data_IF_071252637192
#
_entry.id   IF_071252637192
#
_cell.length_a   1.000
_cell.length_b   1.000
_cell.length_c   1.000
_cell.angle_alpha   90.00
_cell.angle_beta   90.00
_cell.angle_gamma   90.00
#
_symmetry.space_group_name_H-M   'P 1'
#
loop_
_entity.id
_entity.type
_entity.pdbx_description
1 polymer ?
#
# COMPACT_ATOMS: atom_id res chain seq x y z
N UNK A 1 -2.93 -1.51 21.99
CA UNK A 1 -3.45 -0.45 21.24
C UNK A 1 -2.96 0.96 21.79
N UNK A 2 -3.03 1.67 22.91
CA UNK A 2 -2.57 2.92 23.04
C UNK A 2 -1.81 3.38 22.34
N UNK A 3 -0.80 2.66 21.73
CA UNK A 3 0.22 3.26 20.84
C UNK A 3 -0.34 3.42 19.51
N UNK A 4 -1.06 3.06 18.62
CA UNK A 4 -1.86 2.90 17.55
C UNK A 4 -2.97 3.94 17.80
N UNK A 5 -3.88 3.81 18.64
CA UNK A 5 -4.85 4.65 19.28
C UNK A 5 -4.44 5.61 19.26
N UNK A 6 -2.97 6.37 19.59
CA UNK A 6 -2.71 7.79 20.00
C UNK A 6 -3.19 9.20 19.01
N UNK A 7 -3.65 10.02 19.48
CA UNK A 7 -4.21 11.28 18.82
C UNK A 7 -2.78 11.66 17.93
N UNK A 8 -3.12 11.77 16.57
CA UNK A 8 -1.67 12.43 15.83
C UNK A 8 -2.60 13.53 14.87
N UNK A 9 -1.90 14.57 14.74
CA UNK A 9 -1.85 15.68 13.13
C UNK A 9 -2.17 14.84 12.56
N UNK A 10 -3.51 14.45 11.10
CA UNK A 10 -3.24 13.81 10.28
C UNK A 10 -2.19 14.35 8.96
N UNK A 11 -2.31 15.79 8.99
CA UNK A 11 -1.63 16.22 8.40
C UNK A 11 0.49 16.13 8.26
N UNK A 12 0.42 15.67 9.55
CA UNK A 12 2.01 15.81 10.02
C UNK A 12 1.35 14.44 9.43
N UNK A 13 1.70 13.42 10.20
CA UNK A 13 1.60 11.80 10.05
C UNK A 13 1.62 11.36 8.25
N UNK A 14 0.64 11.91 7.65
CA UNK A 14 0.67 12.03 5.88
C UNK A 14 1.89 12.42 5.83
N UNK A 15 2.70 13.61 6.23
CA UNK A 15 4.23 14.15 4.89
C UNK A 15 4.97 13.32 6.32
N UNK A 16 5.36 12.32 7.56
CA UNK A 16 5.96 11.80 7.65
C UNK A 16 6.03 10.45 7.07
N UNK A 17 4.99 9.53 7.05
CA UNK A 17 4.42 8.01 6.38
C UNK A 17 5.36 8.33 4.68
N UNK A 18 4.86 10.01 3.75
CA UNK A 18 5.16 10.09 2.44
C UNK A 18 7.15 10.17 2.86
N UNK A 19 7.05 10.62 3.71
CA UNK A 19 9.13 10.98 4.04
C UNK A 19 9.60 9.54 4.03
N UNK A 20 8.28 8.72 4.97
CA UNK A 20 9.63 7.68 5.81
C UNK A 20 9.50 6.75 3.84
N UNK A 21 8.70 6.61 3.38
CA UNK A 21 8.22 6.23 2.08
C UNK A 21 9.29 6.24 0.84
N UNK A 22 9.29 7.76 0.80
CA UNK A 22 10.55 7.92 -0.26
C UNK A 22 12.17 7.69 0.10
N UNK A 23 12.12 7.65 1.35
CA UNK A 23 13.65 7.17 2.10
C UNK A 23 13.73 6.14 1.72
N UNK A 24 12.49 4.87 1.69
CA UNK A 24 12.87 3.07 1.75
C UNK A 24 12.85 2.97 0.12
N UNK A 25 12.35 4.10 -0.99
CA UNK A 25 12.54 3.77 -2.14
C UNK A 25 14.11 3.68 -2.58
N UNK A 26 14.35 4.90 -2.40
CA UNK A 26 15.64 5.66 -2.66
C UNK A 26 17.18 4.65 -1.88
N UNK A 27 16.83 3.91 -0.63
CA UNK A 27 17.46 3.15 -0.05
C UNK A 27 17.49 1.45 -0.91
N UNK A 28 16.44 1.14 -2.29
CA UNK A 28 16.33 0.21 -3.07
C UNK A 28 15.72 0.87 -4.16
N UNK A 29 17.32 1.34 -5.00
CA UNK A 29 16.73 1.68 -6.33
C UNK A 29 16.05 0.22 -7.35
N UNK A 30 15.13 0.34 -8.23
CA UNK A 30 14.99 -0.38 -9.07
C UNK A 30 15.36 -0.36 -10.15
N UNK A 31 16.00 -1.03 -11.54
CA UNK A 31 16.38 -0.67 -12.49
C UNK A 31 15.30 -0.19 -13.10
N UNK A 32 16.32 0.98 -14.43
CA UNK A 32 14.87 1.78 -15.09
C UNK A 32 14.45 0.99 -16.11
N UNK A 33 13.17 0.72 -16.53
CA UNK A 33 12.57 -0.25 -17.31
C UNK A 33 11.99 -1.10 -17.06
N UNK A 34 12.34 -1.76 -15.61
CA UNK A 34 11.52 -2.98 -14.74
C UNK A 34 10.69 -2.57 -14.30
N UNK A 35 9.92 -3.29 -13.42
CA UNK A 35 8.46 -2.70 -12.14
C UNK A 35 9.25 -3.91 -11.52
N UNK A 36 9.60 -3.65 -9.96
CA UNK A 36 9.67 -4.56 -8.81
C UNK A 36 8.31 -4.16 -7.94
N UNK A 37 8.01 -5.84 -7.67
CA UNK A 37 6.62 -5.84 -7.16
C UNK A 37 6.82 -5.44 -5.87
N UNK A 38 7.84 -5.46 -5.17
CA UNK A 38 7.52 -4.83 -3.50
C UNK A 38 8.12 -3.20 -3.73
N UNK A 39 8.91 -3.41 -4.35
CA UNK A 39 9.88 -1.96 -4.36
C UNK A 39 9.26 -0.35 -5.32
N UNK A 40 8.64 -1.13 -6.14
CA UNK A 40 8.53 0.23 -7.45
C UNK A 40 7.15 1.00 -7.12
N UNK A 41 6.97 2.31 -7.53
CA UNK A 41 6.04 2.86 -7.68
C UNK A 41 4.26 2.17 -7.82
N UNK A 42 3.67 2.00 -6.78
CA UNK A 42 2.31 0.99 -7.30
C UNK A 42 2.77 -0.48 -6.88
N UNK A 43 3.74 -0.58 -5.92
CA UNK A 43 3.93 -1.94 -5.95
C UNK A 43 3.51 -1.91 -4.32
N UNK A 44 4.12 -3.33 -3.70
CA UNK A 44 3.34 -3.96 -2.42
C UNK A 44 3.71 -2.83 -1.19
N UNK A 45 4.90 -2.56 -1.06
CA UNK A 45 5.35 -1.00 0.31
C UNK A 45 4.25 -0.19 -0.34
N UNK A 46 3.69 0.29 -1.35
CA UNK A 46 2.80 1.80 -0.90
C UNK A 46 1.40 1.08 -0.87
N UNK A 47 0.74 0.37 -0.84
CA UNK A 47 0.14 -0.40 -0.09
C UNK A 47 0.32 -0.33 1.36
N UNK A 48 1.59 -1.30 1.77
CA UNK A 48 1.55 -1.53 3.27
C UNK A 48 1.35 0.19 3.87
N UNK A 49 1.94 1.12 2.97
CA UNK A 49 2.59 1.98 4.18
C UNK A 49 1.07 2.98 3.94
N UNK A 50 -0.22 2.86 2.99
CA UNK A 50 -1.43 3.39 2.59
C UNK A 50 -1.92 2.87 3.74
N UNK A 51 -2.22 1.75 3.94
CA UNK A 51 -2.75 0.92 5.13
C UNK A 51 -2.07 0.84 6.21
N UNK A 52 -0.88 1.74 6.69
CA UNK A 52 -0.41 1.89 7.76
C UNK A 52 -0.82 3.48 8.29
N UNK A 53 -1.09 4.75 7.19
CA UNK A 53 -1.79 5.83 7.39
C UNK A 53 -3.12 5.58 7.82
N UNK A 54 -3.60 4.92 7.00
CA UNK A 54 -5.25 4.39 7.28
C UNK A 54 -6.04 4.00 8.33
N UNK A 55 -4.86 2.87 9.47
CA UNK A 55 -4.84 2.76 10.43
C UNK A 55 -4.58 3.83 11.61
N UNK A 56 -3.51 4.53 11.22
CA UNK A 56 -2.77 4.98 12.51
C UNK A 56 -3.29 6.04 12.30
N UNK A 57 -4.38 7.08 11.04
CA UNK A 57 -5.02 8.52 10.71
C UNK A 57 -6.71 7.98 11.43
N UNK A 58 -6.54 6.85 10.97
CA UNK A 58 -8.78 6.71 11.25
C UNK A 58 -9.31 5.56 12.43
N UNK A 59 -8.37 5.09 12.65
CA UNK A 59 -8.52 3.93 14.12
C UNK A 59 -9.45 3.89 14.82
N UNK A 60 -8.95 5.36 15.87
CA UNK A 60 -9.92 5.61 16.68
C UNK A 60 -11.31 5.77 16.23
N UNK A 61 -11.44 6.51 15.12
CA UNK A 61 -13.14 6.22 14.32
C UNK A 61 -13.45 5.46 13.90
N UNK A 62 -12.76 4.38 13.17
CA UNK A 62 -13.30 3.05 12.92
C UNK A 62 -12.51 1.76 13.30
N UNK A 63 -12.66 1.11 14.56
CA UNK A 63 -12.42 0.42 15.34
C UNK A 63 -11.88 -0.60 14.72
N UNK A 64 -12.72 -1.00 13.80
CA UNK A 64 -12.34 -2.29 12.76
C UNK A 64 -10.73 -2.17 11.74
N UNK A 65 -10.71 -1.37 11.63
CA UNK A 65 -9.25 -1.20 11.05
C UNK A 65 -7.59 -1.51 12.14
N UNK A 66 -8.75 -1.50 13.66
CA UNK A 66 -7.72 -1.97 14.47
C UNK A 66 -7.11 -3.15 14.57
N UNK A 67 -8.36 -4.16 14.21
CA UNK A 67 -7.84 -5.75 13.69
C UNK A 67 -6.85 -5.76 13.08
N UNK A 68 -5.92 -7.27 13.67
CA UNK A 68 -4.59 -7.10 12.93
C UNK A 68 -5.39 -8.75 11.73
N UNK A 69 -6.02 -8.25 11.01
CA UNK A 69 -6.63 -9.24 9.52
C UNK A 69 -5.83 -9.31 8.73
N UNK A 70 -4.66 -8.41 8.43
CA UNK A 70 -4.04 -8.12 7.30
C UNK A 70 -3.83 -7.32 6.28
N UNK A 71 -3.34 -6.73 4.93
CA UNK A 71 -3.54 -5.50 4.09
C UNK A 71 -4.74 -5.83 3.62
N UNK A 72 -5.14 -7.22 2.88
CA UNK A 72 -5.81 -7.26 1.81
C UNK A 72 -7.48 -7.27 2.81
N UNK A 73 -7.67 -7.55 4.39
CA UNK A 73 -8.90 -7.12 4.49
C UNK A 73 -9.24 -5.80 5.05
N UNK A 74 -7.64 -5.56 5.56
CA UNK A 74 -7.85 -3.91 5.93
C UNK A 74 -7.90 -2.83 4.62
N UNK A 75 -7.83 -3.48 4.03
CA UNK A 75 -7.87 -2.00 2.45
C UNK A 75 -9.72 -2.14 2.20
N UNK A 76 -10.44 -3.75 2.06
CA UNK A 76 -11.80 -3.32 2.07
C UNK A 76 -12.32 -3.00 3.05
N UNK A 77 -11.80 -3.41 4.03
CA UNK A 77 -12.45 -2.29 5.62
C UNK A 77 -12.97 -0.87 5.07
N UNK A 78 -11.20 -0.37 5.25
CA UNK A 78 -11.25 0.97 4.72
C UNK A 78 -11.89 1.43 3.46
N UNK A 79 -12.23 1.06 2.44
CA UNK A 79 -13.37 1.20 1.85
C UNK A 79 -15.10 0.92 2.30
N UNK A 80 -15.35 0.28 2.91
CA UNK A 80 -16.62 -0.41 3.39
C UNK A 80 -16.61 0.93 4.41
N UNK A 81 -15.62 1.33 4.90
CA UNK A 81 -15.71 2.57 5.82
C UNK A 81 -15.98 4.13 5.58
N UNK A 82 -16.05 4.00 3.92
CA UNK A 82 -16.02 5.48 3.26
C UNK A 82 -14.35 6.28 2.98
N UNK A 83 -13.71 5.32 3.73
CA UNK A 83 -12.24 6.18 3.76
C UNK A 83 -11.23 6.40 2.42
N UNK A 84 -11.76 5.05 1.67
CA UNK A 84 -11.75 5.10 -0.26
C UNK A 84 -12.42 5.56 -1.02
N UNK A 85 -12.45 5.92 -2.00
CA UNK A 85 -13.65 5.76 -3.47
C UNK A 85 -14.20 4.16 -3.78
N UNK A 86 -15.26 4.19 -3.36
CA UNK A 86 -16.09 3.00 -3.90
C UNK A 86 -15.42 1.79 -4.99
N UNK A 87 -15.13 0.90 -5.09
CA UNK A 87 -13.78 0.20 -5.80
C UNK A 87 -12.49 -0.08 -5.67
N UNK A 88 -11.78 0.90 -5.06
CA UNK A 88 -10.59 1.32 -4.69
C UNK A 88 -9.84 0.64 -3.86
N UNK A 89 -10.61 0.18 -2.80
CA UNK A 89 -10.06 -0.74 -1.81
C UNK A 89 -9.61 -2.27 -2.36
N UNK A 90 -10.96 -2.58 -3.12
CA UNK A 90 -11.16 -3.69 -3.51
C UNK A 90 -9.86 -3.86 -4.65
N UNK A 91 -10.22 -3.08 -5.68
CA UNK A 91 -8.56 -2.43 -6.33
C UNK A 91 -7.53 -3.68 -5.92
N UNK A 92 -7.16 -2.37 -5.12
CA UNK A 92 -5.90 -2.67 -4.69
C UNK A 92 -5.88 -3.81 -3.60
N UNK A 93 -6.48 -4.45 -2.58
CA UNK A 93 -6.53 -5.36 -2.30
C UNK A 93 -6.32 -6.94 -3.03
N UNK A 94 -6.78 -6.94 -4.47
CA UNK A 94 -6.47 -7.39 -5.52
C UNK A 94 -5.33 -7.69 -6.24
N UNK A 95 -5.27 -6.36 -6.49
CA UNK A 95 -3.47 -6.08 -6.65
C UNK A 95 -2.55 -6.94 -5.63
N UNK A 96 -2.81 -6.32 -4.47
CA UNK A 96 -1.29 -6.82 -3.27
C UNK A 96 -1.62 -8.06 -2.95
N UNK A 97 -2.57 -8.99 -3.51
CA UNK A 97 -2.70 -10.55 -3.41
C UNK A 97 -1.62 -11.16 -4.66
N UNK A 98 -2.07 -10.65 -5.93
CA UNK A 98 -1.52 -11.16 -7.02
C UNK A 98 -0.06 -10.60 -6.92
N UNK A 99 0.79 -9.70 -6.87
CA UNK A 99 1.86 -9.01 -6.62
C UNK A 99 2.22 -10.05 -5.56
N UNK A 100 2.00 -10.04 -4.01
CA UNK A 100 2.02 -11.32 -3.77
C UNK A 100 2.64 -12.25 -3.81
N UNK A 101 1.54 -12.94 -4.66
CA UNK A 101 1.68 -14.24 -5.49
C UNK A 101 3.04 -14.30 -6.09
N UNK A 102 2.91 -12.92 -7.23
CA UNK A 102 4.32 -12.59 -7.90
C UNK A 102 6.02 -12.93 -7.30
N UNK A 103 5.87 -12.29 -5.80
CA UNK A 103 7.16 -12.11 -4.97
C UNK A 103 7.59 -13.35 -4.62
N UNK A 104 6.41 -14.43 -3.97
CA UNK A 104 6.59 -15.99 -3.69
C UNK A 104 7.00 -17.02 -4.60
N UNK A 105 6.30 -16.69 -5.99
CA UNK A 105 6.82 -17.52 -7.28
C UNK A 105 8.22 -17.19 -7.36
N UNK A 106 8.38 -15.73 -7.92
CA UNK A 106 10.27 -15.68 -7.65
C UNK A 106 11.45 -15.55 -7.15
N UNK A 107 10.63 -15.83 -5.74
CA UNK A 107 11.68 -16.68 -4.73
C UNK A 107 11.74 -17.76 -4.95
N UNK A 108 10.83 -19.04 -4.72
CA UNK A 108 10.74 -19.98 -5.28
C UNK A 108 11.29 -20.62 -6.91
N UNK A 109 11.73 -19.82 -7.78
CA UNK A 109 12.02 -20.26 -9.00
C UNK A 109 13.76 -19.31 -8.87
N UNK A 110 13.89 -18.86 -7.51
CA UNK A 110 15.37 -18.33 -7.31
C UNK A 110 15.63 -17.48 -8.35
N UNK A 111 14.59 -16.41 -9.12
CA UNK A 111 13.90 -15.50 -9.95
C UNK A 111 14.10 -13.89 -9.21
N UNK A 112 14.71 -13.01 -9.74
CA UNK A 112 14.16 -11.51 -9.63
C UNK A 112 12.88 -11.48 -9.69
N UNK A 113 12.80 -10.00 -8.43
CA UNK A 113 11.07 -9.72 -8.33
C UNK A 113 10.94 -8.59 -9.04
N UNK A 114 11.61 -8.09 -10.22
CA UNK A 114 11.32 -7.68 -11.28
C UNK A 114 10.83 -8.02 -12.64
N UNK A 115 9.67 -7.68 -13.11
CA UNK A 115 9.09 -8.13 -14.36
C UNK A 115 9.11 -6.92 -15.12
N UNK A 116 8.72 -7.55 -16.21
CA UNK A 116 8.13 -6.15 -17.23
C UNK A 116 7.01 -5.42 -16.79
N UNK A 117 6.98 -3.77 -16.64
CA UNK A 117 6.16 -3.42 -16.35
C UNK A 117 4.73 -3.28 -17.07
N UNK A 118 4.15 -3.29 -18.17
CA UNK A 118 3.06 -3.87 -18.95
C UNK A 118 2.28 -5.56 -18.35
N UNK A 119 3.48 -6.18 -17.88
CA UNK A 119 2.65 -7.36 -17.46
C UNK A 119 2.13 -7.17 -16.11
N UNK A 120 2.30 -6.15 -15.32
CA UNK A 120 2.02 -5.50 -13.56
C UNK A 120 0.75 -5.00 -14.31
N UNK A 121 0.34 -4.08 -15.17
CA UNK A 121 -0.02 -2.75 -15.30
C UNK A 121 -1.08 -2.77 -14.29
N UNK A 122 -2.30 -3.65 -14.09
CA UNK A 122 -3.12 -3.66 -13.98
C UNK A 122 -3.11 -3.78 -12.30
N UNK A 123 -2.16 -3.86 -11.27
CA UNK A 123 -1.88 -4.52 -10.25
C UNK A 123 -1.42 -2.45 -9.81
N UNK A 124 -0.32 -2.62 -10.36
CA UNK A 124 0.28 -1.19 -10.39
C UNK A 124 -0.73 -0.15 -10.41
N UNK A 125 -0.99 -0.07 -11.25
CA UNK A 125 -2.11 0.91 -11.25
C UNK A 125 -3.46 1.04 -10.51
N UNK A 126 -3.68 0.00 -9.77
CA UNK A 126 -4.98 -0.40 -8.50
C UNK A 126 -4.23 0.45 -7.44
N UNK A 127 -2.87 -0.05 -7.12
CA UNK A 127 -1.80 0.52 -5.95
C UNK A 127 -2.04 1.42 -6.22
N UNK A 128 -1.75 1.96 -7.35
CA UNK A 128 -1.48 4.36 -7.65
C UNK A 128 -2.41 5.01 -7.67
N UNK A 129 -3.84 3.71 -8.04
CA UNK A 129 -4.78 4.39 -7.62
C UNK A 129 -5.27 4.75 -6.15
N UNK A 130 -4.74 3.65 -5.11
CA UNK A 130 -4.65 3.94 -3.84
C UNK A 130 -4.04 4.83 -3.06
N UNK A 131 -2.91 4.88 -3.44
CA UNK A 131 -1.98 6.08 -3.34
C UNK A 131 -2.34 7.22 -3.07
N UNK A 132 -3.38 7.50 -4.36
CA UNK A 132 -3.17 8.70 -5.05
C UNK A 132 -4.90 8.98 -4.04
N UNK A 133 -5.73 8.24 -3.62
CA UNK A 133 -6.97 8.25 -2.82
C UNK A 133 -6.47 8.62 -1.33
N UNK A 134 -5.56 8.56 -0.63
CA UNK A 134 -4.95 8.06 0.23
C UNK A 134 -3.73 9.50 0.46
N UNK A 135 -2.95 9.80 -0.51
CA UNK A 135 -2.25 10.53 -0.29
C UNK A 135 -2.33 12.12 -1.93
N UNK A 136 -3.13 12.28 -1.74
CA UNK A 136 -3.86 13.61 -2.87
C UNK A 136 -2.74 14.51 -2.95
N UNK A 137 -1.85 14.43 -4.17
CA UNK A 137 -0.99 15.99 -4.13
C UNK A 137 -1.71 17.13 -4.02
N UNK A 138 -1.16 17.77 -3.40
CA UNK A 138 -1.58 19.31 -2.46
C UNK A 138 -1.64 20.12 -3.96
#
# INVERSE_FOLDING_TARGET
>A
RAVICAERDPVALRTEIQAMREKVRAARPVKAGLFDVKHSEGGMMDAEFAVQYLVLAHGNGHPELLDNVGNIALLQRAEACGLLPAGVGQAAANAYRELRRAQHKARLDEKPTQVDPASAAPQRDAVRALWRAVFPSA
#
